data_IF_708764015063
#
_entry.id   IF_708764015063
#
_cell.length_a   1.000
_cell.length_b   1.000
_cell.length_c   1.000
_cell.angle_alpha   90.00
_cell.angle_beta   90.00
_cell.angle_gamma   90.00
#
_symmetry.space_group_name_H-M   'P 1'
#
loop_
_entity.id
_entity.type
_entity.pdbx_description
1 polymer ?
#
# COMPACT_ATOMS: atom_id res chain seq x y z
N UNK A 1 45.12 -9.13 -8.39
CA UNK A 1 45.71 -8.20 -7.55
C UNK A 1 44.62 -8.06 -6.40
N UNK A 2 44.91 -8.70 -5.22
CA UNK A 2 43.95 -8.72 -4.36
C UNK A 2 44.61 -7.77 -3.37
N UNK A 3 43.52 -6.59 -3.49
CA UNK A 3 43.89 -5.31 -2.29
C UNK A 3 43.19 -5.89 -0.95
N UNK A 4 44.56 -6.05 -0.30
CA UNK A 4 43.93 -6.48 1.16
C UNK A 4 43.61 -4.90 1.79
N UNK A 5 42.66 -5.35 2.43
CA UNK A 5 41.92 -4.02 3.23
C UNK A 5 42.88 -4.31 4.11
N UNK A 6 43.53 -2.62 4.67
CA UNK A 6 44.29 -2.61 5.82
C UNK A 6 43.57 -2.61 7.15
N UNK A 7 42.25 -2.55 6.84
CA UNK A 7 40.96 -2.15 7.70
C UNK A 7 39.84 -3.29 7.75
N UNK A 8 39.37 -4.41 8.62
CA UNK A 8 38.29 -5.41 8.66
C UNK A 8 37.55 -5.16 8.47
N UNK A 9 36.39 -6.09 8.13
CA UNK A 9 35.23 -6.32 7.09
C UNK A 9 33.77 -5.59 8.17
N UNK A 10 33.59 -4.35 7.88
CA UNK A 10 32.73 -3.48 9.33
C UNK A 10 31.41 -4.17 8.29
N UNK A 11 30.25 -4.67 9.11
CA UNK A 11 29.12 -5.15 8.67
C UNK A 11 28.10 -3.64 8.80
N UNK A 12 28.44 -2.93 9.55
CA UNK A 12 27.46 -1.94 9.58
C UNK A 12 27.92 -0.80 10.12
N UNK A 13 27.67 0.32 9.86
CA UNK A 13 27.70 1.09 10.37
C UNK A 13 26.72 2.39 10.72
N UNK A 14 25.99 1.61 11.03
CA UNK A 14 24.92 2.18 12.15
C UNK A 14 23.39 0.92 12.09
N UNK A 15 22.39 1.56 12.55
CA UNK A 15 21.47 0.79 12.81
C UNK A 15 20.33 1.19 11.67
N UNK A 16 19.13 -0.14 12.14
CA UNK A 16 18.26 -0.33 11.02
C UNK A 16 17.43 -0.15 12.14
N UNK A 17 15.76 0.64 11.69
CA UNK A 17 14.94 0.34 12.75
C UNK A 17 13.52 0.10 11.48
N UNK A 18 12.39 -0.84 12.29
CA UNK A 18 11.43 -0.72 11.86
C UNK A 18 10.75 -0.25 12.55
N UNK A 19 9.84 0.95 12.71
CA UNK A 19 9.83 1.87 13.10
C UNK A 19 8.36 1.81 13.47
N UNK A 20 7.38 0.87 12.67
CA UNK A 20 6.19 0.40 12.40
C UNK A 20 6.15 -0.83 13.38
N UNK A 21 5.76 -1.25 14.45
CA UNK A 21 5.74 -2.20 15.64
C UNK A 21 4.99 -3.05 14.83
N UNK A 22 3.84 -3.26 14.05
CA UNK A 22 3.05 -4.19 13.12
C UNK A 22 4.44 -4.82 11.70
N UNK A 23 4.76 -3.85 11.46
CA UNK A 23 5.98 -5.22 10.52
C UNK A 23 7.29 -5.57 11.32
N UNK A 24 7.00 -5.51 12.71
CA UNK A 24 8.64 -6.27 13.49
C UNK A 24 8.17 -7.52 13.53
N UNK A 25 8.88 -8.24 12.96
CA UNK A 25 8.66 -9.75 13.13
C UNK A 25 8.51 -10.48 11.92
N UNK A 26 8.11 -9.79 10.90
CA UNK A 26 8.29 -10.07 9.21
C UNK A 26 9.65 -10.07 8.64
N UNK A 27 10.25 -10.58 9.11
CA UNK A 27 11.74 -11.24 8.67
C UNK A 27 12.15 -9.65 7.71
N UNK A 28 11.71 -8.66 8.05
CA UNK A 28 11.85 -7.58 7.22
C UNK A 28 13.83 -7.31 7.54
N UNK A 29 14.13 -6.77 8.77
CA UNK A 29 15.17 -6.78 9.29
C UNK A 29 16.22 -7.94 8.86
N UNK A 30 15.85 -9.95 8.96
CA UNK A 30 16.39 -10.61 8.93
C UNK A 30 16.56 -10.38 7.37
N UNK A 31 15.89 -10.15 6.51
CA UNK A 31 16.30 -9.91 4.90
C UNK A 31 17.82 -8.94 4.74
N UNK A 32 17.24 -7.92 5.31
CA UNK A 32 18.14 -6.53 4.53
C UNK A 32 19.73 -7.25 5.59
N UNK A 33 19.55 -7.46 6.86
CA UNK A 33 20.96 -7.99 7.50
C UNK A 33 21.34 -9.56 6.18
N UNK A 34 20.80 -10.07 5.43
CA UNK A 34 21.30 -11.50 5.13
C UNK A 34 21.84 -10.87 3.98
N UNK A 35 21.29 -9.72 3.24
CA UNK A 35 22.07 -9.54 2.24
C UNK A 35 23.67 -8.81 2.25
N UNK A 36 23.63 -8.23 3.77
CA UNK A 36 24.92 -7.76 3.71
C UNK A 36 25.96 -8.52 4.25
N UNK A 37 25.30 -10.11 4.76
CA UNK A 37 26.01 -11.35 5.34
C UNK A 37 26.68 -11.68 3.64
N UNK A 38 25.62 -11.92 2.42
CA UNK A 38 26.34 -12.51 1.42
C UNK A 38 26.77 -11.32 0.90
N UNK A 39 26.84 -10.23 0.69
CA UNK A 39 27.96 -9.63 0.45
C UNK A 39 29.50 -9.52 1.18
N UNK A 40 29.44 -9.69 2.60
CA UNK A 40 30.77 -9.76 3.08
C UNK A 40 31.26 -10.83 2.87
N UNK A 41 30.77 -12.26 2.69
CA UNK A 41 30.91 -13.31 2.18
C UNK A 41 31.49 -13.47 0.95
N UNK A 42 31.36 -12.87 -0.12
CA UNK A 42 31.62 -12.81 -1.45
C UNK A 42 33.06 -11.73 -1.17
N UNK A 43 33.06 -10.64 -0.84
CA UNK A 43 33.73 -9.51 -0.95
C UNK A 43 34.65 -9.86 -0.60
N UNK A 44 34.82 -10.19 0.92
CA UNK A 44 35.90 -10.06 2.05
C UNK A 44 35.93 -11.28 2.54
N UNK A 45 35.93 -12.63 2.16
CA UNK A 45 35.48 -13.92 2.96
C UNK A 45 37.00 -14.22 3.80
N UNK A 46 37.79 -13.58 3.41
CA UNK A 46 39.41 -13.92 5.02
C UNK A 46 39.49 -12.80 5.59
N UNK A 47 39.09 -11.66 5.71
CA UNK A 47 39.22 -10.92 6.26
C UNK A 47 38.29 -10.57 7.80
N UNK A 48 38.45 -10.82 8.76
CA UNK A 48 38.16 -10.38 10.20
C UNK A 48 36.78 -9.30 9.84
N UNK A 49 35.74 -9.58 10.88
CA UNK A 49 34.44 -9.18 10.89
C UNK A 49 34.97 -7.98 12.02
N UNK A 50 34.70 -6.58 11.49
CA UNK A 50 34.73 -5.70 12.66
C UNK A 50 33.78 -5.68 13.81
N UNK A 51 34.08 -6.19 15.46
CA UNK A 51 33.21 -6.36 15.76
C UNK A 51 31.59 -5.50 16.38
N UNK A 52 30.98 -5.74 16.25
CA UNK A 52 29.29 -5.25 16.40
C UNK A 52 29.32 -5.19 18.15
N UNK A 53 29.69 -4.25 18.64
CA UNK A 53 28.98 -3.65 20.25
C UNK A 53 27.78 -3.44 19.95
N UNK A 54 27.19 -4.11 21.03
CA UNK A 54 25.43 -4.14 21.49
C UNK A 54 25.89 -3.14 22.83
N UNK A 55 24.50 -1.58 22.78
CA UNK A 55 24.65 -1.17 23.70
C UNK A 55 23.88 -0.94 24.29
N UNK A 56 24.16 -1.21 26.31
CA UNK A 56 22.60 -0.92 26.82
C UNK A 56 21.83 -0.08 26.85
N UNK A 57 22.55 1.03 26.68
CA UNK A 57 21.44 2.00 26.13
C UNK A 57 20.25 2.03 25.19
N UNK A 58 20.28 0.98 23.99
CA UNK A 58 19.67 0.38 23.43
C UNK A 58 18.59 -0.40 23.99
N UNK A 59 18.74 -1.02 25.66
CA UNK A 59 17.64 -1.73 25.74
C UNK A 59 16.46 -1.26 26.38
N UNK A 60 16.39 -0.05 26.74
CA UNK A 60 15.19 0.86 27.55
C UNK A 60 14.53 1.45 25.84
N UNK A 61 14.43 1.16 24.57
CA UNK A 61 14.04 2.09 24.05
C UNK A 61 12.65 0.79 22.87
N UNK A 62 12.97 -0.39 23.09
CA UNK A 62 12.27 -1.41 22.93
C UNK A 62 11.80 -2.44 23.81
N UNK A 63 11.54 -2.15 25.01
CA UNK A 63 10.68 -2.99 25.97
C UNK A 63 12.29 -4.41 26.16
N UNK A 64 11.87 -5.51 27.11
CA UNK A 64 12.35 -6.43 27.57
C UNK A 64 12.52 -7.33 26.56
N UNK A 65 11.84 -7.53 26.29
CA UNK A 65 11.62 -8.52 25.06
C UNK A 65 12.66 -8.83 23.60
N UNK A 66 13.00 -7.29 23.70
CA UNK A 66 13.84 -6.95 22.73
C UNK A 66 15.20 -8.11 22.64
N UNK A 67 15.69 -7.82 23.57
CA UNK A 67 17.32 -8.26 23.90
C UNK A 67 17.55 -9.88 23.40
N UNK A 68 16.79 -10.87 23.93
CA UNK A 68 16.45 -12.28 23.36
C UNK A 68 16.45 -11.78 22.11
N UNK A 69 15.37 -11.19 21.81
CA UNK A 69 14.87 -11.01 19.97
C UNK A 69 16.66 -10.89 19.31
N UNK A 70 16.77 -9.52 19.68
CA UNK A 70 18.28 -8.95 19.11
C UNK A 70 19.53 -9.98 19.22
N UNK A 71 19.65 -10.63 20.18
CA UNK A 71 20.51 -11.70 20.44
C UNK A 71 20.49 -12.86 19.38
N UNK A 72 19.12 -13.60 19.21
CA UNK A 72 19.12 -14.50 18.48
C UNK A 72 18.54 -14.07 17.08
N UNK A 73 18.45 -12.80 16.78
CA UNK A 73 18.52 -12.03 15.47
C UNK A 73 20.41 -12.31 15.23
N UNK A 74 21.57 -12.14 15.59
CA UNK A 74 22.45 -12.08 15.23
C UNK A 74 23.03 -13.28 15.14
N UNK A 75 22.62 -14.09 16.52
CA UNK A 75 22.71 -15.85 16.83
C UNK A 75 22.72 -16.66 14.72
N UNK A 76 21.32 -16.10 14.17
CA UNK A 76 21.17 -16.65 13.26
C UNK A 76 22.10 -16.87 11.77
N UNK A 77 23.04 -15.31 11.91
CA UNK A 77 23.84 -15.09 11.25
C UNK A 77 25.21 -15.78 11.20
N UNK A 78 25.37 -16.47 12.53
CA UNK A 78 27.01 -17.02 13.01
C UNK A 78 27.80 -16.05 14.31
N UNK A 79 26.77 -15.10 14.33
CA UNK A 79 27.36 -13.84 15.47
C UNK A 79 27.15 -14.43 16.48
N UNK A 80 28.31 -14.57 17.60
CA UNK A 80 27.73 -14.60 19.11
C UNK A 80 28.85 -13.24 20.02
N UNK A 81 28.48 -13.45 21.43
CA UNK A 81 28.79 -11.99 22.09
C UNK A 81 29.30 -12.45 23.13
N UNK A 82 30.48 -11.68 23.93
CA UNK A 82 30.96 -11.87 25.02
C UNK A 82 30.26 -10.61 25.90
N UNK A 83 29.07 -11.07 26.80
CA UNK A 83 28.17 -9.77 27.37
C UNK A 83 29.17 -9.58 28.72
N UNK A 84 28.87 -8.14 28.75
CA UNK A 84 29.80 -7.60 29.82
C UNK A 84 28.61 -7.76 31.58
N UNK A 85 29.59 -8.48 32.22
CA UNK A 85 29.38 -8.34 33.32
C UNK A 85 29.11 -7.20 34.32
N UNK A 86 27.78 -6.86 34.37
CA UNK A 86 27.15 -5.65 35.62
C UNK A 86 25.98 -4.65 35.38
N UNK A 87 25.82 -5.23 33.92
CA UNK A 87 24.53 -4.30 33.20
C UNK A 87 22.86 -4.86 34.17
N UNK A 88 21.77 -4.16 34.04
CA UNK A 88 20.62 -4.31 34.16
C UNK A 88 20.05 -5.73 33.67
N UNK A 89 20.87 -6.10 32.89
CA UNK A 89 20.52 -7.79 32.02
C UNK A 89 21.45 -7.66 31.56
N UNK A 90 21.91 -9.79 31.54
CA UNK A 90 22.93 -10.62 31.09
C UNK A 90 23.11 -9.99 29.55
N UNK A 91 22.24 -9.88 28.75
CA UNK A 91 22.30 -9.45 27.37
C UNK A 91 21.67 -8.13 26.68
N UNK A 92 22.25 -7.08 27.38
CA UNK A 92 22.24 -5.21 27.56
C UNK A 92 23.11 -5.35 26.45
N UNK A 93 24.68 -5.29 27.07
CA UNK A 93 25.45 -4.59 26.65
C UNK A 93 26.99 -6.16 26.39
N UNK A 94 27.37 -5.82 25.06
CA UNK A 94 28.86 -6.81 24.95
C UNK A 94 29.13 -6.77 23.21
N UNK A 95 30.29 -7.56 23.27
CA UNK A 95 31.18 -7.18 21.81
C UNK A 95 31.19 -8.67 21.60
N UNK A 96 30.61 -8.92 19.81
CA UNK A 96 31.09 -9.94 19.11
C UNK A 96 32.45 -10.18 19.16
N UNK A 97 32.21 -11.94 19.29
CA UNK A 97 33.10 -12.16 18.94
C UNK A 97 34.22 -12.59 17.92
N UNK A 98 35.72 -12.43 17.54
CA UNK A 98 36.44 -12.20 16.39
C UNK A 98 35.64 -13.38 15.69
N UNK A 99 35.53 -13.23 14.32
CA UNK A 99 35.40 -14.20 13.10
C UNK A 99 35.74 -13.63 11.71
N UNK A 100 35.92 -14.83 10.56
CA UNK A 100 35.92 -13.79 9.35
C UNK A 100 34.93 -14.34 8.34
N UNK A 101 34.75 -13.26 7.40
CA UNK A 101 33.65 -13.26 6.68
C UNK A 101 33.13 -14.55 5.98
N UNK A 102 34.07 -15.55 5.90
CA UNK A 102 33.33 -17.12 5.57
C UNK A 102 32.48 -17.62 6.47
N UNK A 103 32.54 -17.59 7.57
CA UNK A 103 31.97 -18.04 8.93
C UNK A 103 30.53 -17.37 9.05
N UNK A 104 29.71 -16.11 8.57
CA UNK A 104 29.01 -15.67 8.78
C UNK A 104 27.99 -16.84 7.90
N UNK A 105 26.50 -16.98 8.75
CA UNK A 105 26.03 -17.50 7.99
C UNK A 105 24.75 -16.65 7.32
N UNK A 106 25.26 -16.90 5.60
CA UNK A 106 23.85 -16.73 5.01
C UNK A 106 22.69 -17.30 4.67
N UNK A 107 21.24 -17.10 4.34
CA UNK A 107 20.49 -17.86 4.06
C UNK A 107 19.58 -17.16 2.60
N UNK A 108 19.27 -18.49 2.56
CA UNK A 108 17.98 -18.57 0.50
C UNK A 108 16.92 -17.79 1.19
N UNK A 109 16.20 -17.01 -0.13
CA UNK A 109 15.17 -16.97 -0.27
C UNK A 109 13.81 -17.62 0.56
N UNK A 110 14.18 -18.95 0.29
CA UNK A 110 12.75 -19.54 1.17
C UNK A 110 12.99 -19.69 2.62
N UNK A 111 13.76 -19.07 3.48
CA UNK A 111 13.90 -18.51 5.05
C UNK A 111 12.60 -17.67 5.08
N UNK A 112 12.67 -16.55 3.93
CA UNK A 112 11.83 -15.60 3.80
C UNK A 112 10.30 -15.94 3.10
N UNK A 113 9.22 -16.63 3.56
CA UNK A 113 8.43 -17.10 2.55
C UNK A 113 7.55 -15.74 2.61
N UNK A 114 7.43 -14.73 3.35
CA UNK A 114 6.12 -13.57 3.68
C UNK A 114 6.80 -12.55 2.70
N UNK A 115 8.10 -12.55 2.28
CA UNK A 115 8.46 -11.20 1.29
C UNK A 115 9.17 -12.00 -0.02
N UNK A 116 8.18 -11.46 -0.52
CA UNK A 116 8.18 -11.75 -2.13
C UNK A 116 9.34 -10.45 -3.13
N UNK A 117 10.46 -11.22 -3.90
CA UNK A 117 10.54 -10.44 -4.82
C UNK A 117 10.00 -9.74 -5.99
N UNK A 118 9.64 -8.84 -6.19
CA UNK A 118 8.61 -7.82 -7.27
C UNK A 118 9.97 -7.17 -8.12
N UNK A 119 9.56 -7.68 -10.10
CA UNK A 119 10.18 -6.52 -10.88
C UNK A 119 9.26 -5.50 -10.52
N UNK A 120 10.66 -4.56 -10.32
CA UNK A 120 9.43 -3.12 -9.99
C UNK A 120 9.23 -2.62 -11.29
N UNK A 121 10.28 -2.74 -12.31
CA UNK A 121 9.53 -2.13 -14.11
C UNK A 121 7.96 -3.42 -14.58
N UNK A 122 7.69 -4.45 -14.16
CA UNK A 122 6.72 -5.31 -14.56
C UNK A 122 5.56 -4.58 -13.81
N UNK A 123 6.27 -4.61 -12.45
CA UNK A 123 4.86 -4.17 -11.81
C UNK A 123 4.50 -2.66 -11.91
N UNK A 124 5.38 -1.89 -12.38
CA UNK A 124 5.10 -0.04 -13.00
C UNK A 124 4.19 -0.42 -13.80
N UNK A 125 4.70 -1.67 -15.18
CA UNK A 125 4.04 -1.41 -16.23
C UNK A 125 2.15 -1.88 -15.69
N UNK A 126 2.29 -2.82 -15.08
CA UNK A 126 1.11 -3.72 -15.10
C UNK A 126 0.26 -2.75 -14.16
N UNK A 127 0.67 -2.13 -13.03
CA UNK A 127 -0.30 -0.44 -12.47
C UNK A 127 -0.58 0.25 -13.40
N UNK A 128 0.28 0.81 -13.87
CA UNK A 128 0.16 1.39 -15.45
C UNK A 128 -1.40 1.11 -16.51
N UNK A 129 -0.78 0.59 -16.84
CA UNK A 129 -2.19 -0.22 -18.06
C UNK A 129 -3.50 -0.57 -17.07
N UNK A 130 -3.07 -1.29 -15.60
CA UNK A 130 -4.53 -1.04 -14.78
C UNK A 130 -5.30 -0.02 -14.51
N UNK A 131 -4.37 0.89 -14.36
CA UNK A 131 -4.99 2.43 -14.71
C UNK A 131 -5.76 2.97 -15.66
N UNK A 132 -5.31 2.84 -16.71
CA UNK A 132 -5.89 2.93 -17.66
C UNK A 132 -6.63 2.46 -18.04
N UNK A 133 -7.14 1.36 -17.66
CA UNK A 133 -8.51 0.37 -18.01
C UNK A 133 -9.42 0.92 -17.21
N UNK A 134 -8.89 1.08 -16.02
CA UNK A 134 -9.91 1.52 -14.62
C UNK A 134 -10.56 2.84 -15.33
N UNK A 135 -9.52 3.56 -16.00
CA UNK A 135 -9.78 5.21 -16.27
C UNK A 135 -10.96 4.94 -17.74
N UNK A 136 -10.79 4.28 -18.26
CA UNK A 136 -11.46 4.03 -19.59
C UNK A 136 -12.86 3.14 -19.01
N UNK A 137 -13.04 2.19 -18.05
CA UNK A 137 -13.87 1.73 -17.50
C UNK A 137 -15.22 2.82 -16.84
N UNK A 138 -14.82 3.64 -16.35
CA UNK A 138 -15.09 4.60 -15.59
C UNK A 138 -15.59 5.93 -17.05
N UNK A 139 -14.92 6.15 -17.77
CA UNK A 139 -15.65 6.99 -19.23
C UNK A 139 -16.56 6.48 -19.71
N UNK A 140 -16.69 5.22 -19.66
CA UNK A 140 -17.57 4.58 -20.49
C UNK A 140 -18.79 4.09 -19.60
N UNK A 141 -18.79 4.04 -18.14
CA UNK A 141 -19.88 4.50 -16.96
C UNK A 141 -20.75 5.60 -17.35
N UNK A 142 -19.95 6.43 -17.58
CA UNK A 142 -20.60 7.86 -17.55
C UNK A 142 -21.06 7.97 -18.32
N UNK A 143 -20.47 7.96 -19.70
CA UNK A 143 -20.90 8.04 -21.10
C UNK A 143 -22.25 6.99 -21.42
N UNK A 144 -22.54 5.82 -20.47
CA UNK A 144 -23.77 5.20 -20.67
C UNK A 144 -24.86 5.21 -19.75
N UNK A 145 -24.47 6.01 -18.38
CA UNK A 145 -25.50 6.54 -17.34
C UNK A 145 -26.26 8.03 -18.76
N UNK A 146 -25.54 8.74 -18.76
CA UNK A 146 -25.76 10.01 -19.57
C UNK A 146 -26.61 9.59 -20.94
N UNK A 147 -26.09 8.28 -21.65
CA UNK A 147 -27.39 7.94 -22.80
C UNK A 147 -28.31 7.43 -21.84
N UNK A 148 -28.78 6.66 -21.03
CA UNK A 148 -29.57 6.08 -20.45
C UNK A 148 -30.47 7.71 -19.78
N UNK A 149 -29.61 8.62 -19.26
CA UNK A 149 -30.74 9.87 -18.98
C UNK A 149 -31.14 10.35 -19.79
N UNK A 150 -30.48 10.47 -21.34
CA UNK A 150 -30.80 11.60 -22.13
C UNK A 150 -32.09 10.44 -22.64
N UNK A 151 -31.83 9.25 -22.72
CA UNK A 151 -32.83 8.14 -23.42
C UNK A 151 -34.21 8.39 -22.34
N UNK A 152 -34.30 8.10 -21.53
CA UNK A 152 -35.23 8.51 -20.32
C UNK A 152 -35.99 9.88 -20.40
N UNK A 153 -34.88 11.11 -20.92
CA UNK A 153 -35.49 12.31 -21.30
C UNK A 153 -36.15 12.27 -21.98
N UNK A 154 -35.85 11.80 -23.49
CA UNK A 154 -36.52 11.85 -24.98
C UNK A 154 -38.07 10.96 -24.61
N UNK A 155 -38.15 10.13 -23.68
CA UNK A 155 -39.32 9.02 -23.78
C UNK A 155 -40.15 10.24 -23.05
N UNK A 156 -40.08 10.82 -21.99
CA UNK A 156 -40.78 12.19 -21.32
C UNK A 156 -41.09 13.11 -22.10
N UNK A 157 -39.83 13.09 -23.05
CA UNK A 157 -40.80 14.71 -24.08
C UNK A 157 -41.90 14.08 -24.81
N UNK A 158 -41.45 13.21 -25.53
CA UNK A 158 -42.74 12.38 -26.60
C UNK A 158 -43.96 12.32 -25.73
N UNK A 159 -43.74 11.68 -24.28
CA UNK A 159 -45.35 11.56 -23.68
C UNK A 159 -45.90 12.83 -23.53
N UNK A 160 -44.82 13.72 -23.11
CA UNK A 160 -45.44 15.05 -22.84
C UNK A 160 -45.90 15.75 -23.94
N UNK A 161 -45.28 15.66 -25.16
CA UNK A 161 -45.75 16.40 -26.68
C UNK A 161 -47.30 15.84 -26.90
N UNK A 162 -47.35 13.76 -26.61
CA UNK A 162 -48.64 13.42 -27.11
C UNK A 162 -49.59 13.99 -25.78
N UNK A 163 -49.35 13.85 -25.02
CA UNK A 163 -50.35 14.33 -24.07
C UNK A 163 -50.77 15.92 -24.12
N UNK A 164 -49.57 16.79 -24.13
CA UNK A 164 -50.67 18.29 -25.03
C UNK A 164 -51.03 17.95 -26.46
N UNK A 165 -51.18 17.37 -27.03
CA UNK A 165 -51.99 17.46 -28.00
C UNK A 165 -52.63 16.74 -28.14
N UNK A 166 -53.13 15.37 -27.13
CA UNK A 166 -54.27 15.11 -26.99
C UNK A 166 -55.48 15.97 -25.99
N UNK A 167 -54.55 17.00 -25.22
CA UNK A 167 -55.07 18.01 -24.29
C UNK A 167 -55.74 19.47 -25.48
N UNK A 168 -55.28 19.27 -26.35
CA UNK A 168 -55.37 20.11 -26.97
C UNK A 168 -57.23 20.65 -27.64
N UNK A 169 -57.88 19.64 -28.08
CA UNK A 169 -58.98 19.33 -28.96
C UNK A 169 -60.27 19.41 -27.71
N UNK A 170 -59.84 18.59 -26.43
CA UNK A 170 -60.25 19.33 -25.23
C UNK A 170 -60.67 19.79 -24.49
N UNK A 171 -59.44 21.10 -24.60
CA UNK A 171 -59.85 23.08 -24.51
C UNK A 171 -59.93 23.88 -24.76
N UNK A 172 -60.07 22.73 -26.08
CA UNK A 172 -61.17 24.00 -27.34
C UNK A 172 -62.86 23.66 -27.65
N UNK A 173 -62.59 21.92 -27.20
CA UNK A 173 -64.35 21.77 -27.31
C UNK A 173 -64.96 22.51 -25.89
N UNK A 174 -63.83 22.51 -24.79
CA UNK A 174 -64.59 23.22 -23.30
C UNK A 174 -64.85 24.74 -23.71
N UNK A 175 -64.03 25.47 -24.55
CA UNK A 175 -64.23 26.95 -24.52
C UNK A 175 -65.46 27.04 -26.09
N UNK A 176 -65.57 25.67 -26.58
CA UNK A 176 -66.74 26.11 -27.86
C UNK A 176 -68.36 25.97 -26.99
N UNK A 177 -68.11 25.09 -25.83
CA UNK A 177 -69.24 24.79 -25.16
C UNK A 177 -69.51 25.99 -24.56
N UNK A 178 -68.37 26.22 -23.20
CA UNK A 178 -68.32 27.37 -23.29
C UNK A 178 -69.29 28.80 -23.59
N UNK A 179 -68.40 29.24 -24.97
CA UNK A 179 -68.78 30.15 -25.43
C UNK A 179 -70.63 29.91 -26.16
N UNK A 180 -71.19 28.80 -26.20
CA UNK A 180 -72.05 28.50 -26.46
C UNK A 180 -73.39 28.36 -25.22
N UNK A 181 -72.53 28.20 -23.92
CA UNK A 181 -73.46 28.41 -22.71
C UNK A 181 -73.91 30.13 -22.54
N UNK A 182 -72.29 30.39 -22.96
CA UNK A 182 -72.58 32.23 -22.49
C UNK A 182 -72.98 33.16 -23.79
N UNK A 183 -73.70 32.76 -24.96
CA UNK A 183 -74.32 33.54 -25.68
C UNK A 183 -75.54 34.62 -24.70
N UNK A 184 -75.81 35.38 -25.10
CA UNK A 184 -76.68 36.46 -23.81
C UNK A 184 -77.78 36.05 -25.08
N UNK A 185 -78.66 35.73 -23.93
CA UNK A 185 -79.91 35.04 -24.13
C UNK A 185 -80.31 33.99 -23.54
N UNK A 186 -80.05 33.12 -22.80
CA UNK A 186 -79.99 31.98 -22.36
C UNK A 186 -80.74 31.90 -20.94
N UNK A 187 -79.69 33.32 -20.25
CA UNK A 187 -80.20 33.32 -18.73
C UNK A 187 -81.40 34.86 -18.80
N UNK A 188 -82.33 35.07 -18.80
CA UNK A 188 -83.02 35.65 -18.72
C UNK A 188 -82.97 36.84 -17.75
N UNK A 189 -82.48 37.68 -17.98
CA UNK A 189 -82.54 39.04 -17.14
C UNK A 189 -83.31 40.37 -17.55
N UNK A 190 -84.96 39.38 -17.32
CA UNK A 190 -86.20 40.59 -17.17
C UNK A 190 -85.38 42.21 -16.53
N UNK A 191 -85.52 43.36 -17.46
CA UNK A 191 -85.64 44.26 -16.93
C UNK A 191 -86.89 44.37 -17.19
#
# INVERSE_FOLDING_TARGET
MSAHRSFGLTLTNGFVIVEQESLRGLNIGSLCFNEIVKWARRVAPEDHVMPIQLLGSHVGAYGRRNLERRHRFYQRFGLTFEFESGDVHPLASGESKDMVGRDLISHSMAKFPNIVEVDLLATLQSLAMAREELEDDVRGLKDGIASLLAERRRRSDVVMRVARLLRLPVMVAFLAVGAILARPGHFGLHL
#
